data_IF_341637922354
#
_entry.id   IF_341637922354
#
_cell.length_a   1.000
_cell.length_b   1.000
_cell.length_c   1.000
_cell.angle_alpha   90.00
_cell.angle_beta   90.00
_cell.angle_gamma   90.00
#
_symmetry.space_group_name_H-M   'P 1'
#
loop_
_entity.id
_entity.type
_entity.pdbx_description
1 polymer ?
#
# COMPACT_ATOMS: atom_id res chain seq x y z
N UNK A 1 -8.57 -43.66 -29.30
CA UNK A 1 -8.50 -42.50 -29.04
C UNK A 1 -8.70 -42.76 -27.11
N UNK A 2 -6.77 -42.49 -26.95
CA UNK A 2 -7.17 -42.96 -25.13
C UNK A 2 -7.57 -41.19 -24.84
N UNK A 3 -8.02 -40.73 -23.66
CA UNK A 3 -8.24 -39.99 -23.26
C UNK A 3 -7.65 -39.90 -22.09
N UNK A 4 -6.32 -38.92 -22.18
CA UNK A 4 -5.47 -38.67 -20.88
C UNK A 4 -6.14 -38.02 -20.13
N UNK A 5 -6.06 -38.81 -18.85
CA UNK A 5 -7.16 -37.73 -17.44
C UNK A 5 -5.99 -36.88 -16.84
N UNK A 6 -6.03 -35.64 -16.98
CA UNK A 6 -4.87 -34.63 -16.46
C UNK A 6 -4.57 -35.20 -14.64
N UNK A 7 -3.69 -35.16 -14.41
CA UNK A 7 -2.96 -36.03 -13.13
C UNK A 7 -3.79 -34.61 -12.13
N UNK A 8 -4.92 -34.64 -11.88
CA UNK A 8 -5.62 -33.65 -10.48
C UNK A 8 -4.53 -34.14 -9.27
N UNK A 9 -3.39 -35.08 -8.81
CA UNK A 9 -2.95 -35.51 -7.48
C UNK A 9 -1.51 -34.39 -7.55
N UNK A 10 -1.28 -33.82 -8.82
CA UNK A 10 0.18 -33.16 -8.69
C UNK A 10 -0.51 -32.42 -8.18
N UNK A 11 -1.37 -31.31 -8.70
CA UNK A 11 -1.47 -29.93 -8.78
C UNK A 11 -2.14 -29.49 -7.19
N UNK A 12 -2.32 -30.22 -6.03
CA UNK A 12 -2.58 -30.37 -4.65
C UNK A 12 -1.33 -30.03 -3.93
N UNK A 13 -0.62 -31.09 -4.37
CA UNK A 13 0.67 -31.15 -3.33
C UNK A 13 1.77 -29.36 -3.63
N UNK A 14 1.66 -29.22 -4.77
CA UNK A 14 2.04 -27.54 -5.18
C UNK A 14 1.77 -26.42 -4.88
N UNK A 15 0.66 -26.13 -4.72
CA UNK A 15 -0.07 -25.79 -3.96
C UNK A 15 -0.26 -25.40 -2.33
N UNK A 16 0.02 -26.65 -1.64
CA UNK A 16 0.14 -26.94 -0.60
C UNK A 16 1.83 -26.12 -0.23
N UNK A 17 2.96 -25.99 -0.76
CA UNK A 17 4.43 -25.82 -0.95
C UNK A 17 3.90 -24.67 -0.71
N UNK A 18 3.55 -23.98 -1.95
CA UNK A 18 3.75 -22.75 -2.01
C UNK A 18 3.07 -21.53 -1.23
N UNK A 19 1.44 -22.02 -0.82
CA UNK A 19 0.67 -21.35 -0.03
C UNK A 19 2.01 -21.67 1.61
N UNK A 20 2.42 -22.02 1.97
CA UNK A 20 3.90 -22.37 3.43
C UNK A 20 4.70 -21.59 3.28
N UNK A 21 5.08 -21.36 1.49
CA UNK A 21 6.48 -20.43 1.42
C UNK A 21 6.11 -19.27 1.34
N UNK A 22 4.92 -18.54 1.20
CA UNK A 22 3.84 -17.34 0.97
C UNK A 22 3.58 -17.16 2.24
N UNK A 23 3.11 -18.06 3.38
CA UNK A 23 3.38 -17.81 4.23
C UNK A 23 4.34 -17.23 5.42
N UNK A 24 5.12 -18.26 5.20
CA UNK A 24 6.84 -18.06 5.75
C UNK A 24 7.11 -16.76 5.26
N UNK A 25 7.31 -16.14 3.92
CA UNK A 25 7.85 -15.23 3.76
C UNK A 25 7.02 -13.72 4.76
N UNK A 26 5.33 -13.96 4.43
CA UNK A 26 4.87 -12.72 4.91
C UNK A 26 4.80 -12.70 6.88
N UNK A 27 5.37 -13.66 7.77
CA UNK A 27 5.72 -14.06 8.70
C UNK A 27 6.60 -13.08 8.87
N UNK A 28 8.34 -13.59 8.36
CA UNK A 28 9.43 -13.01 8.33
C UNK A 28 9.02 -11.34 8.26
N UNK A 29 8.44 -11.37 7.01
CA UNK A 29 8.48 -9.57 6.77
C UNK A 29 7.88 -8.74 8.10
N UNK A 30 6.55 -9.70 8.70
CA UNK A 30 6.00 -8.73 9.78
C UNK A 30 6.98 -9.02 11.17
N UNK A 31 7.99 -9.87 10.94
CA UNK A 31 8.69 -9.97 12.34
C UNK A 31 9.91 -8.69 11.62
N UNK A 32 10.30 -8.51 10.39
CA UNK A 32 11.35 -7.73 10.09
C UNK A 32 10.65 -5.92 10.62
N UNK A 33 9.54 -6.00 10.66
CA UNK A 33 8.90 -4.61 10.86
C UNK A 33 8.08 -4.91 11.99
N UNK A 34 8.48 -5.29 13.37
CA UNK A 34 7.63 -5.31 14.12
C UNK A 34 7.66 -4.66 15.10
N UNK A 35 8.09 -3.38 15.30
CA UNK A 35 7.56 -2.12 15.45
C UNK A 35 6.38 -1.46 15.03
N UNK A 36 6.47 -1.76 13.45
CA UNK A 36 5.45 -0.72 12.84
C UNK A 36 3.88 -1.87 12.75
N UNK A 37 4.45 -3.08 12.99
CA UNK A 37 3.33 -4.21 12.97
C UNK A 37 2.41 -3.91 14.91
N UNK A 38 3.49 -3.42 15.46
CA UNK A 38 2.90 -3.37 16.85
C UNK A 38 1.79 -1.67 17.02
N UNK A 39 2.72 -0.96 16.37
CA UNK A 39 1.68 0.40 15.88
C UNK A 39 0.50 0.34 15.46
N UNK A 40 0.47 -0.77 14.07
CA UNK A 40 -0.83 -1.27 13.73
C UNK A 40 -2.06 -2.12 14.24
N UNK A 41 -1.17 -2.85 15.36
CA UNK A 41 -2.43 -3.37 16.43
C UNK A 41 -2.75 -2.85 17.51
N UNK A 42 -1.96 -1.36 18.26
CA UNK A 42 -2.73 -0.40 18.78
C UNK A 42 -3.51 0.93 18.56
N UNK A 43 -3.36 0.91 16.99
CA UNK A 43 -4.62 1.44 16.14
C UNK A 43 -5.46 0.67 16.10
N UNK A 44 -5.59 -0.34 16.43
CA UNK A 44 -6.82 -1.48 16.82
C UNK A 44 -7.26 -1.97 15.52
N UNK A 45 -5.78 -2.72 14.61
CA UNK A 45 -5.88 -3.91 13.05
C UNK A 45 -6.35 -4.89 13.32
N UNK A 46 -5.65 -4.97 14.76
CA UNK A 46 -5.52 -6.57 14.61
C UNK A 46 -6.25 -7.41 15.48
N UNK A 47 -6.89 -6.61 16.83
CA UNK A 47 -8.39 -6.88 17.37
C UNK A 47 -8.67 -5.95 18.58
N UNK A 48 -10.15 -5.79 18.73
CA UNK A 48 -10.34 -5.12 19.64
C UNK A 48 -11.74 -5.70 20.64
N UNK A 49 -11.65 -5.93 21.83
CA UNK A 49 -12.76 -6.52 23.10
C UNK A 49 -13.43 -4.88 23.39
N UNK A 50 -14.51 -4.71 23.24
CA UNK A 50 -15.36 -4.14 23.81
C UNK A 50 -14.82 -3.60 25.51
N UNK A 51 -15.47 -2.64 26.04
CA UNK A 51 -15.59 -2.39 27.55
C UNK A 51 -15.89 -3.32 28.42
N UNK A 52 -16.53 -4.84 27.84
CA UNK A 52 -17.07 -5.58 29.00
C UNK A 52 -16.26 -6.58 28.17
N UNK A 53 -15.06 -6.58 27.54
CA UNK A 53 -13.79 -7.45 27.15
C UNK A 53 -14.27 -8.59 25.93
N UNK A 54 -15.40 -8.43 25.52
CA UNK A 54 -15.80 -9.74 24.22
C UNK A 54 -15.16 -8.87 23.11
N UNK A 55 -14.67 -9.81 22.20
CA UNK A 55 -14.30 -9.58 21.10
C UNK A 55 -15.64 -8.84 20.19
N UNK A 56 -15.04 -7.79 19.21
CA UNK A 56 -15.90 -7.46 18.27
C UNK A 56 -16.69 -8.62 17.37
N UNK A 57 -17.83 -8.14 16.59
CA UNK A 57 -18.54 -9.26 15.62
C UNK A 57 -17.09 -9.07 14.37
N UNK A 58 -17.11 -10.66 13.85
CA UNK A 58 -16.69 -11.15 13.03
C UNK A 58 -15.83 -10.29 11.57
N UNK A 59 -17.18 -10.01 11.00
CA UNK A 59 -17.15 -8.66 9.97
C UNK A 59 -16.28 -7.57 10.41
N UNK A 60 -16.62 -6.73 11.47
CA UNK A 60 -15.74 -5.32 11.52
C UNK A 60 -13.98 -6.24 11.68
N UNK A 61 -13.70 -7.57 12.71
CA UNK A 61 -12.38 -8.03 12.66
C UNK A 61 -11.85 -8.10 11.16
N UNK A 62 -12.58 -8.84 10.63
CA UNK A 62 -11.71 -8.82 9.35
C UNK A 62 -11.58 -7.64 8.31
N UNK A 63 -12.73 -6.92 8.64
CA UNK A 63 -12.41 -5.30 7.84
C UNK A 63 -11.04 -4.73 8.32
N UNK A 64 -10.71 -4.83 9.48
CA UNK A 64 -9.37 -4.40 9.90
C UNK A 64 -8.26 -5.13 9.81
N UNK A 65 -8.27 -6.50 9.64
CA UNK A 65 -7.34 -7.55 9.68
C UNK A 65 -6.95 -6.95 7.89
N UNK A 66 -7.81 -6.04 7.12
CA UNK A 66 -7.29 -6.22 5.34
C UNK A 66 -6.54 -5.11 5.16
N UNK A 67 -6.76 -4.00 6.71
CA UNK A 67 -5.80 -2.66 6.37
C UNK A 67 -4.17 -3.28 7.03
N UNK A 68 -4.23 -4.42 8.12
CA UNK A 68 -2.74 -4.92 8.20
C UNK A 68 -2.35 -5.50 6.87
N UNK A 69 -3.09 -6.57 6.53
CA UNK A 69 -2.74 -7.09 5.33
C UNK A 69 -2.36 -6.00 4.39
N UNK A 70 -3.09 -4.90 4.36
CA UNK A 70 -2.64 -4.42 2.68
C UNK A 70 -1.05 -3.59 2.99
N UNK A 71 -0.86 -2.98 4.41
CA UNK A 71 -0.01 -2.72 5.02
C UNK A 71 1.36 -3.38 4.59
N UNK A 72 0.88 -4.74 4.86
CA UNK A 72 2.05 -5.85 5.28
C UNK A 72 2.35 -6.38 3.32
N UNK A 73 1.35 -6.21 2.56
CA UNK A 73 1.35 -5.99 1.08
C UNK A 73 2.24 -4.93 0.40
N UNK A 74 2.20 -3.72 0.47
CA UNK A 74 2.44 -2.79 0.15
C UNK A 74 4.05 -2.52 0.69
N UNK A 75 4.27 -3.43 1.66
CA UNK A 75 5.57 -3.01 2.69
C UNK A 75 6.46 -4.01 1.65
N UNK A 76 5.90 -5.35 1.28
CA UNK A 76 6.53 -6.06 0.58
C UNK A 76 7.04 -5.47 -0.74
N UNK A 77 5.77 -5.10 -1.77
CA UNK A 77 5.68 -4.43 -2.92
C UNK A 77 7.42 -3.24 -2.75
N UNK A 78 7.29 -2.59 -1.61
CA UNK A 78 8.23 -1.54 -1.09
C UNK A 78 9.43 -2.27 -1.23
N UNK A 79 9.99 -3.43 -0.61
CA UNK A 79 11.10 -4.02 -0.91
C UNK A 79 11.97 -4.42 -1.99
N UNK A 80 10.60 -5.28 -2.87
CA UNK A 80 10.82 -5.80 -3.96
C UNK A 80 10.89 -4.62 -5.08
N UNK A 81 10.57 -3.53 -5.23
CA UNK A 81 10.76 -2.67 -6.08
C UNK A 81 12.15 -1.88 -5.81
N UNK A 82 12.10 -1.54 -4.16
CA UNK A 82 13.84 -0.36 -4.20
C UNK A 82 14.82 -1.27 -4.13
N UNK A 83 14.62 -2.73 -4.03
CA UNK A 83 15.86 -3.85 -4.47
C UNK A 83 15.58 -3.65 -5.91
N UNK A 84 14.98 -3.66 -7.12
CA UNK A 84 15.07 -3.78 -8.00
C UNK A 84 15.53 -2.44 -8.72
N UNK A 85 15.00 -1.54 -8.30
CA UNK A 85 15.56 0.15 -8.53
C UNK A 85 17.30 0.34 -8.28
N UNK A 86 17.04 -0.33 -7.42
CA UNK A 86 18.59 -0.30 -6.77
C UNK A 86 18.66 1.06 -5.51
N UNK A 87 17.80 0.95 -4.70
CA UNK A 87 17.87 2.00 -3.86
C UNK A 87 19.00 1.46 -2.80
N UNK A 88 19.37 2.69 -1.91
CA UNK A 88 20.04 2.12 -0.86
C UNK A 88 19.01 0.97 0.50
N UNK A 89 20.19 0.57 1.30
CA UNK A 89 19.89 0.18 2.56
C UNK A 89 19.31 1.12 3.03
N UNK A 90 19.20 1.92 3.61
CA UNK A 90 18.95 3.19 3.84
C UNK A 90 17.75 3.86 3.84
N UNK A 91 17.35 4.09 2.16
CA UNK A 91 16.24 4.11 1.96
C UNK A 91 14.96 3.09 1.47
N UNK A 92 15.52 1.74 1.34
CA UNK A 92 14.87 0.84 1.27
C UNK A 92 13.81 0.74 2.51
N UNK A 93 14.93 0.49 3.65
CA UNK A 93 14.25 0.91 4.91
C UNK A 93 13.47 1.82 5.66
N UNK A 94 13.34 2.78 4.94
CA UNK A 94 12.67 3.92 4.94
C UNK A 94 11.44 4.09 4.77
N UNK A 95 11.08 3.91 3.13
CA UNK A 95 10.33 3.23 2.18
C UNK A 95 9.21 1.90 3.11
N UNK A 96 10.20 0.87 3.28
CA UNK A 96 9.55 -0.30 3.74
C UNK A 96 8.93 -0.27 5.26
N UNK A 97 9.47 0.76 5.94
CA UNK A 97 8.28 1.34 7.66
C UNK A 97 7.82 2.38 7.09
N UNK A 98 7.54 3.36 6.26
CA UNK A 98 6.56 3.90 5.66
C UNK A 98 5.58 3.38 5.27
N UNK A 99 5.88 2.11 4.31
CA UNK A 99 4.95 1.53 3.76
C UNK A 99 3.85 0.83 4.36
N UNK A 100 4.85 0.20 6.03
CA UNK A 100 3.94 -0.49 6.84
C UNK A 100 3.10 -0.18 7.51
N UNK A 101 3.16 0.97 7.56
CA UNK A 101 2.48 2.13 8.96
C UNK A 101 1.46 3.32 8.13
N UNK A 102 1.42 3.15 6.71
CA UNK A 102 0.95 4.49 6.27
C UNK A 102 -0.50 4.54 6.48
N UNK A 103 -1.21 3.56 6.75
CA UNK A 103 -2.85 3.29 7.46
C UNK A 103 -3.21 3.55 8.39
N UNK A 104 -2.07 3.53 9.65
CA UNK A 104 -1.76 3.58 11.03
C UNK A 104 -2.81 3.71 11.55
N UNK A 105 -3.50 5.13 11.33
CA UNK A 105 -4.29 6.35 11.91
C UNK A 105 -6.05 5.93 11.63
N UNK A 106 -6.15 4.71 10.39
CA UNK A 106 -7.29 5.41 9.73
C UNK A 106 -8.46 4.71 10.56
N UNK A 107 -8.40 3.86 12.01
CA UNK A 107 -9.48 3.15 12.49
C UNK A 107 -9.75 4.51 13.32
N UNK A 108 -8.85 5.29 14.08
CA UNK A 108 -8.77 6.01 14.84
C UNK A 108 -9.81 7.39 14.43
N UNK A 109 -9.63 7.72 12.95
CA UNK A 109 -10.35 8.86 12.07
C UNK A 109 -11.40 8.06 11.80
N UNK A 110 -11.98 6.89 11.47
CA UNK A 110 -13.04 6.53 11.27
C UNK A 110 -13.96 6.08 12.58
N UNK A 111 -13.47 5.56 13.80
CA UNK A 111 -14.28 5.33 14.87
C UNK A 111 -13.59 5.64 16.06
N UNK A 112 -13.18 7.15 16.04
CA UNK A 112 -12.48 7.99 17.33
C UNK A 112 -13.11 7.91 18.23
N UNK A 113 -14.34 7.76 18.78
CA UNK A 113 -15.03 6.91 19.89
C UNK A 113 -14.50 5.71 20.47
N UNK A 114 -14.05 4.53 20.03
CA UNK A 114 -13.03 3.75 20.23
C UNK A 114 -12.34 3.66 21.19
N UNK A 115 -11.25 4.60 20.88
CA UNK A 115 -10.15 4.65 21.77
C UNK A 115 -9.88 6.02 22.82
N UNK A 116 -9.76 5.58 24.02
CA UNK A 116 -9.08 6.02 25.13
C UNK A 116 -7.98 7.18 24.74
N UNK A 117 -7.90 8.61 25.21
CA UNK A 117 -7.09 8.67 25.66
C UNK A 117 -5.64 8.42 26.14
N UNK A 118 -5.54 7.62 26.85
CA UNK A 118 -4.47 6.68 26.77
C UNK A 118 -3.98 6.22 25.83
N UNK A 119 -4.71 5.65 25.27
CA UNK A 119 -4.51 4.19 23.82
C UNK A 119 -3.95 5.57 22.42
N UNK A 120 -4.10 6.93 22.63
CA UNK A 120 -3.88 7.84 21.81
C UNK A 120 -2.21 7.80 22.20
N UNK A 121 -2.09 8.22 23.33
CA UNK A 121 -0.77 8.74 24.11
C UNK A 121 -0.03 7.89 23.83
N UNK A 122 -0.40 5.87 24.34
CA UNK A 122 0.48 5.38 23.43
C UNK A 122 1.02 4.79 21.95
N UNK A 123 -0.10 5.21 21.20
CA UNK A 123 -0.33 4.95 19.74
C UNK A 123 0.95 6.06 19.45
N UNK A 124 0.84 7.30 19.90
CA UNK A 124 2.02 8.31 19.59
C UNK A 124 3.41 8.21 20.17
N UNK A 125 3.48 7.35 21.17
CA UNK A 125 4.53 7.08 21.66
C UNK A 125 5.42 5.87 21.20
N UNK A 126 4.15 4.83 20.13
CA UNK A 126 4.78 4.06 19.63
C UNK A 126 5.56 4.14 17.96
N UNK A 127 4.35 5.47 17.57
CA UNK A 127 4.72 5.93 16.24
C UNK A 127 6.30 6.56 16.41
N UNK A 128 6.35 6.93 17.31
CA UNK A 128 7.94 7.88 17.53
C UNK A 128 8.62 6.81 17.66
N UNK A 129 8.42 5.62 18.35
CA UNK A 129 9.51 4.60 18.40
C UNK A 129 9.75 3.81 17.10
N UNK A 130 8.92 4.07 16.21
CA UNK A 130 9.12 3.34 14.63
C UNK A 130 10.57 4.40 14.02
N UNK A 131 10.17 5.35 14.52
CA UNK A 131 11.50 6.29 13.50
C UNK A 131 11.59 6.37 11.91
N UNK A 132 10.12 6.30 11.49
CA UNK A 132 9.55 6.28 10.55
C UNK A 132 9.68 7.87 10.26
N UNK A 133 10.17 7.72 8.79
CA UNK A 133 10.29 9.44 7.78
C UNK A 133 9.00 10.02 7.31
N UNK A 134 8.50 10.41 8.33
CA UNK A 134 7.33 11.45 8.27
C UNK A 134 7.03 12.09 6.80
N UNK A 135 8.33 12.67 5.87
CA UNK A 135 8.40 12.82 4.44
C UNK A 135 8.07 12.08 3.71
N UNK A 136 8.30 10.62 3.68
CA UNK A 136 7.95 9.32 2.71
C UNK A 136 6.06 9.15 3.48
N UNK A 137 6.36 9.12 4.46
CA UNK A 137 4.42 8.93 5.04
C UNK A 137 3.64 9.26 4.62
N UNK A 138 4.06 11.04 4.47
CA UNK A 138 3.09 11.92 4.00
C UNK A 138 2.93 11.75 1.80
N UNK A 139 3.66 10.87 1.21
CA UNK A 139 2.88 10.39 0.23
C UNK A 139 1.32 9.70 0.35
N UNK A 140 1.05 8.95 0.92
CA UNK A 140 -0.44 8.62 1.18
C UNK A 140 -1.41 9.30 1.80
N UNK A 141 -1.02 10.97 2.38
CA UNK A 141 -1.38 11.96 2.62
C UNK A 141 -2.36 12.18 1.93
N UNK A 142 -4.07 12.65 2.20
CA UNK A 142 -5.33 12.97 1.18
C UNK A 142 -4.34 14.20 0.69
N UNK A 143 -3.84 14.73 0.94
CA UNK A 143 -3.29 16.38 0.13
C UNK A 143 -2.29 16.01 -0.80
N UNK A 144 -1.52 14.23 -1.07
CA UNK A 144 -0.23 14.63 -1.55
C UNK A 144 -0.94 14.91 -3.40
N UNK A 145 -1.92 14.41 -3.69
CA UNK A 145 -2.36 14.78 -5.44
C UNK A 145 -2.28 16.66 -5.26
N UNK A 146 -2.86 17.58 -4.25
CA UNK A 146 -2.59 19.35 -3.96
C UNK A 146 -1.04 19.56 -3.91
N UNK A 147 -0.01 18.73 -3.04
CA UNK A 147 1.10 18.81 -2.97
C UNK A 147 1.82 18.58 -4.12
N UNK A 148 1.50 18.03 -4.91
CA UNK A 148 2.01 17.22 -6.36
C UNK A 148 1.47 18.22 -7.58
N UNK A 149 0.53 18.11 -7.47
CA UNK A 149 0.00 18.77 -8.90
C UNK A 149 -0.28 20.06 -8.85
N UNK A 150 -1.12 20.54 -7.79
CA UNK A 150 -1.38 22.33 -7.58
C UNK A 150 -0.25 23.22 -7.06
N UNK A 151 0.53 22.52 -5.88
CA UNK A 151 1.54 23.31 -5.09
C UNK A 151 3.04 23.02 -5.87
N UNK A 152 3.12 21.81 -6.77
CA UNK A 152 3.98 21.62 -7.61
C UNK A 152 5.21 21.77 -6.27
N UNK A 153 5.07 21.73 -5.21
CA UNK A 153 6.09 21.43 -4.46
C UNK A 153 7.02 19.76 -4.26
N UNK A 154 8.58 20.41 -4.75
CA UNK A 154 9.38 19.31 -4.58
C UNK A 154 8.89 17.76 -3.37
N UNK A 155 8.95 16.93 -4.59
CA UNK A 155 8.22 15.67 -3.68
C UNK A 155 9.60 14.84 -4.16
N UNK A 156 10.07 14.13 -2.99
CA UNK A 156 11.02 12.88 -3.01
C UNK A 156 10.75 11.91 -3.81
N UNK A 157 11.49 10.91 -4.37
CA UNK A 157 11.41 9.74 -4.90
C UNK A 157 10.44 8.70 -4.14
N UNK A 158 11.18 8.58 -2.53
CA UNK A 158 10.46 7.29 -1.63
C UNK A 158 9.06 7.91 -1.13
N UNK A 159 8.60 9.57 -1.56
CA UNK A 159 6.93 9.67 -1.49
C UNK A 159 5.91 9.53 -2.95
N UNK A 160 6.74 9.70 -3.78
CA UNK A 160 5.84 9.00 -5.21
C UNK A 160 6.12 7.39 -4.98
N UNK A 161 6.80 7.34 -4.54
CA UNK A 161 7.06 5.43 -4.68
C UNK A 161 6.10 5.13 -3.93
N UNK A 162 5.97 5.47 -2.46
CA UNK A 162 4.94 4.99 -1.43
C UNK A 162 3.10 5.28 -2.24
N UNK A 163 3.25 6.68 -2.84
CA UNK A 163 1.80 6.83 -3.24
C UNK A 163 1.39 6.08 -4.28
N UNK A 164 2.26 5.34 -5.54
CA UNK A 164 2.12 4.40 -6.32
C UNK A 164 2.04 3.27 -5.83
N UNK A 165 2.39 2.72 -5.18
CA UNK A 165 2.47 1.43 -4.23
C UNK A 165 1.15 0.54 -3.44
N UNK A 166 0.51 2.12 -2.62
CA UNK A 166 -0.76 2.33 -1.92
C UNK A 166 -1.40 2.59 -3.09
N UNK A 167 -1.38 3.35 -4.30
CA UNK A 167 -2.59 3.15 -5.15
C UNK A 167 -2.63 1.50 -6.29
N UNK A 168 -1.23 0.78 -6.28
CA UNK A 168 -2.11 -0.18 -6.93
C UNK A 168 -2.71 -1.24 -6.05
N UNK A 169 -2.41 -1.12 -4.42
CA UNK A 169 -2.79 -2.33 -3.59
C UNK A 169 -4.48 -2.22 -3.39
N UNK A 170 -5.02 -3.73 -3.63
CA UNK A 170 -6.26 -3.45 -3.18
C UNK A 170 -6.76 -4.54 -2.33
N UNK A 171 -6.76 -4.24 -1.35
CA UNK A 171 -7.28 -5.33 0.12
C UNK A 171 -5.80 -5.97 0.13
N UNK A 172 -5.36 -7.11 -0.45
CA UNK A 172 -4.05 -7.59 -0.20
C UNK A 172 -3.32 -8.22 -1.59
N UNK A 173 -3.83 -7.74 -2.92
CA UNK A 173 -3.39 -7.86 -4.31
C UNK A 173 -2.53 -6.36 -5.17
N UNK A 174 -2.04 -7.13 -5.79
CA UNK A 174 -1.39 -6.35 -6.78
C UNK A 174 -2.28 -5.73 -7.68
N UNK A 175 -2.59 -4.52 -8.25
CA UNK A 175 -3.36 -4.33 -9.54
C UNK A 175 -3.15 -3.66 -10.42
N UNK A 176 -3.07 -3.11 -11.66
CA UNK A 176 -3.04 -1.58 -12.27
C UNK A 176 -3.83 -0.51 -11.98
N UNK A 177 -3.13 0.14 -11.63
CA UNK A 177 -3.89 1.38 -10.92
C UNK A 177 -4.93 2.14 -11.24
N UNK A 178 -5.37 2.05 -12.96
CA UNK A 178 -6.16 2.58 -13.37
C UNK A 178 -7.65 1.67 -12.80
N UNK A 179 -7.66 0.38 -13.10
CA UNK A 179 -9.00 -0.27 -12.08
C UNK A 179 -8.92 -0.06 -10.64
N UNK A 180 -7.99 0.21 -10.09
CA UNK A 180 -7.86 0.49 -9.00
C UNK A 180 -8.32 1.73 -8.29
N UNK A 181 -8.11 3.10 -9.04
CA UNK A 181 -8.48 4.05 -9.19
C UNK A 181 -9.95 4.47 -9.27
N UNK A 182 -10.30 3.63 -10.23
CA UNK A 182 -11.82 3.45 -10.51
C UNK A 182 -12.70 3.14 -9.49
N UNK A 183 -12.23 1.84 -8.82
CA UNK A 183 -12.78 1.21 -7.51
C UNK A 183 -12.87 2.70 -6.43
N UNK A 184 -11.45 2.89 -6.27
CA UNK A 184 -11.74 3.98 -5.23
C UNK A 184 -12.57 4.78 -5.45
N UNK A 185 -12.84 5.97 -6.97
CA UNK A 185 -13.82 6.72 -7.34
C UNK A 185 -15.51 6.02 -6.71
N UNK A 186 -15.60 4.70 -7.06
CA UNK A 186 -16.86 4.25 -6.78
C UNK A 186 -17.28 4.74 -4.87
N UNK A 187 -16.06 4.36 -4.09
CA UNK A 187 -16.08 3.75 -2.93
C UNK A 187 -16.28 5.20 -2.10
N UNK A 188 -15.65 6.07 -2.47
CA UNK A 188 -15.36 7.35 -2.16
C UNK A 188 -15.52 8.51 -3.00
N UNK A 189 -16.86 8.82 -3.41
CA UNK A 189 -17.14 10.07 -4.28
C UNK A 189 -16.93 11.52 -4.32
N UNK A 190 -17.08 11.41 -3.04
CA UNK A 190 -16.98 12.65 -2.29
C UNK A 190 -15.13 13.50 -2.40
N UNK A 191 -14.13 12.69 -2.26
CA UNK A 191 -13.18 13.18 -2.81
C UNK A 191 -13.30 13.88 -4.27
N UNK A 192 -14.15 13.88 -5.13
CA UNK A 192 -14.37 14.38 -6.54
C UNK A 192 -15.02 15.41 -6.59
N UNK A 193 -15.76 16.24 -4.96
CA UNK A 193 -17.15 16.64 -4.89
C UNK A 193 -16.06 18.24 -4.41
N UNK A 194 -14.93 18.21 -4.14
CA UNK A 194 -14.22 19.42 -3.66
C UNK A 194 -14.09 20.73 -4.66
N UNK A 195 -14.94 21.11 -4.87
CA UNK A 195 -14.94 22.05 -6.01
C UNK A 195 -13.67 23.42 -6.41
N UNK A 196 -13.14 23.06 -5.31
CA UNK A 196 -11.64 24.66 -5.09
C UNK A 196 -10.46 23.67 -5.54
N UNK A 197 -10.19 22.20 -5.19
CA UNK A 197 -9.22 21.73 -4.70
C UNK A 197 -9.71 21.30 -7.08
N UNK A 198 -10.65 20.73 -7.26
CA UNK A 198 -11.19 20.43 -8.69
C UNK A 198 -10.57 21.72 -9.55
N UNK A 199 -11.09 22.90 -9.24
CA UNK A 199 -10.93 24.14 -9.81
C UNK A 199 -9.26 24.40 -10.19
N UNK A 200 -8.75 24.19 -8.93
CA UNK A 200 -6.81 24.30 -9.04
C UNK A 200 -6.33 22.59 -9.84
N UNK A 201 -6.76 21.71 -9.96
CA UNK A 201 -6.67 21.03 -10.49
C UNK A 201 -7.08 20.65 -12.29
N UNK A 202 -7.76 21.39 -12.47
CA UNK A 202 -8.34 22.21 -13.29
C UNK A 202 -7.13 22.71 -14.67
N UNK A 203 -6.94 24.21 -13.48
CA UNK A 203 -6.14 25.10 -14.15
C UNK A 203 -4.53 24.32 -14.64
N UNK A 204 -4.23 22.80 -13.84
CA UNK A 204 -3.15 22.27 -14.32
C UNK A 204 -3.25 21.18 -15.03
N UNK A 205 -3.82 20.66 -15.15
CA UNK A 205 -4.31 19.48 -16.33
C UNK A 205 -5.73 19.37 -17.54
N UNK A 206 -6.08 20.91 -16.99
CA UNK A 206 -6.92 20.82 -18.32
C UNK A 206 -8.66 20.92 -17.87
N UNK A 207 -9.46 21.66 -18.60
CA UNK A 207 -10.70 21.96 -18.45
C UNK A 207 -11.37 20.74 -17.84
N UNK A 208 -12.58 20.44 -16.79
CA UNK A 208 -13.12 19.69 -16.52
C UNK A 208 -12.35 17.96 -15.90
N UNK A 209 -10.98 18.58 -15.45
CA UNK A 209 -10.57 17.28 -15.00
C UNK A 209 -10.94 17.81 -13.09
N UNK A 210 -10.57 16.64 -12.02
CA UNK A 210 -10.92 16.78 -10.83
C UNK A 210 -9.74 16.26 -10.51
N UNK A 211 -10.07 15.82 -9.00
CA UNK A 211 -9.23 14.74 -7.74
C UNK A 211 -8.87 13.77 -8.77
N UNK A 212 -10.14 12.79 -9.02
CA UNK A 212 -9.42 11.41 -9.59
C UNK A 212 -8.92 11.10 -10.80
N UNK A 213 -8.90 12.33 -11.95
CA UNK A 213 -8.16 12.70 -12.80
C UNK A 213 -6.97 12.89 -12.62
N UNK A 214 -6.59 13.76 -11.45
CA UNK A 214 -5.31 14.50 -11.00
C UNK A 214 -4.45 13.18 -10.62
N UNK A 215 -5.53 12.15 -9.75
CA UNK A 215 -4.63 11.17 -9.18
C UNK A 215 -4.33 10.07 -10.09
N UNK A 216 -4.95 9.99 -11.11
CA UNK A 216 -4.49 9.13 -12.45
C UNK A 216 -3.55 9.91 -13.01
N UNK A 217 -3.40 11.20 -13.29
CA UNK A 217 -1.87 11.75 -13.93
C UNK A 217 -0.51 11.66 -13.05
N UNK A 218 -0.69 11.54 -11.84
CA UNK A 218 -0.02 11.09 -10.50
C UNK A 218 1.05 10.01 -10.62
N UNK A 219 -0.25 8.92 -10.98
CA UNK A 219 -0.20 7.85 -10.56
C UNK A 219 0.71 7.40 -12.27
N UNK A 220 -0.03 7.97 -13.34
CA UNK A 220 0.82 7.14 -14.61
C UNK A 220 2.48 8.39 -14.73
N UNK A 221 2.56 9.61 -14.19
CA UNK A 221 4.19 9.67 -13.69
C UNK A 221 5.08 8.81 -12.96
N UNK A 222 4.33 8.39 -12.35
CA UNK A 222 5.43 7.55 -11.32
C UNK A 222 5.62 6.43 -12.02
N UNK A 223 4.50 5.82 -11.99
CA UNK A 223 4.63 4.57 -13.49
C UNK A 223 5.82 4.43 -14.47
N UNK A 224 5.63 5.47 -15.00
CA UNK A 224 6.75 5.98 -16.16
C UNK A 224 7.97 6.40 -15.44
N UNK A 225 8.07 6.95 -14.62
CA UNK A 225 9.24 6.96 -13.62
C UNK A 225 10.02 5.86 -13.14
N UNK A 226 9.06 4.49 -12.30
CA UNK A 226 9.52 3.18 -12.09
C UNK A 226 9.81 2.46 -13.40
N UNK A 227 9.28 2.43 -14.96
CA UNK A 227 9.63 2.19 -15.38
C UNK A 227 10.94 2.40 -16.08
N UNK A 228 11.41 3.30 -16.35
CA UNK A 228 12.63 4.15 -16.88
C UNK A 228 13.30 3.50 -15.68
N UNK A 229 13.51 3.70 -14.57
CA UNK A 229 14.55 3.32 -13.83
C UNK A 229 14.88 1.65 -13.35
N UNK A 230 13.55 0.99 -13.71
CA UNK A 230 13.91 -0.93 -14.10
C UNK A 230 14.62 -1.05 -15.34
N UNK A 231 14.20 -0.13 -16.68
CA UNK A 231 15.06 -0.24 -17.49
C UNK A 231 16.58 -0.01 -17.67
N UNK A 232 17.12 1.13 -16.79
CA UNK A 232 18.20 1.62 -16.63
C UNK A 232 19.32 0.42 -15.56
N UNK A 233 18.15 -0.14 -15.04
CA UNK A 233 19.11 -1.56 -13.67
C UNK A 233 18.88 -2.45 -14.80
N UNK A 234 18.47 -2.83 -16.11
CA UNK A 234 18.76 -3.91 -16.97
C UNK A 234 17.72 -4.46 -17.12
N UNK A 235 16.34 -4.04 -16.68
CA UNK A 235 15.48 -4.88 -16.89
C UNK A 235 14.45 -4.86 -17.92
N UNK A 236 13.54 -6.09 -18.75
CA UNK A 236 13.03 -6.04 -20.17
C UNK A 236 11.77 -6.15 -19.49
N UNK A 237 11.46 -4.71 -19.68
CA UNK A 237 9.06 -4.67 -19.74
C UNK A 237 9.41 -3.74 -20.97
N UNK A 238 8.02 -4.26 -21.48
CA UNK A 238 7.66 -3.94 -22.81
C UNK A 238 6.89 -2.23 -22.61
N UNK A 239 6.34 -2.40 -21.73
CA UNK A 239 5.67 -1.05 -21.28
C UNK A 239 5.75 -0.46 -19.68
N UNK A 240 5.27 0.64 -19.28
CA UNK A 240 4.94 0.61 -18.02
C UNK A 240 3.57 0.26 -17.63
N UNK A 241 2.62 -0.30 -17.77
CA UNK A 241 1.75 -1.55 -17.88
C UNK A 241 2.29 -2.97 -17.29
N UNK A 242 3.20 -3.37 -17.12
CA UNK A 242 4.00 -4.73 -16.78
C UNK A 242 4.49 -4.47 -15.53
N UNK A 243 4.74 -2.91 -14.98
CA UNK A 243 5.05 -2.83 -13.72
C UNK A 243 4.21 -3.47 -12.34
N UNK A 244 3.14 -3.32 -12.48
CA UNK A 244 2.48 -4.18 -10.86
C UNK A 244 2.34 -5.62 -11.35
N UNK A 245 2.59 -6.20 -11.96
CA UNK A 245 2.83 -7.79 -12.85
C UNK A 245 4.46 -7.94 -12.18
N UNK A 246 5.19 -7.13 -12.83
CA UNK A 246 6.14 -7.02 -12.48
C UNK A 246 7.05 -6.72 -10.52
N UNK A 247 5.88 -6.53 -9.83
CA UNK A 247 6.12 -6.25 -8.72
C UNK A 247 5.70 -7.37 -8.02
N UNK A 248 4.73 -8.02 -8.39
CA UNK A 248 4.01 -9.53 -7.74
C UNK A 248 5.18 -10.70 -8.29
N UNK A 249 6.04 -10.60 -8.94
CA UNK A 249 6.91 -11.54 -9.80
C UNK A 249 7.94 -11.48 -8.59
N UNK A 250 8.22 -10.05 -8.60
CA UNK A 250 9.31 -10.10 -7.74
C UNK A 250 9.43 -10.24 -6.13
N UNK A 251 8.31 -10.37 -5.73
CA UNK A 251 7.69 -10.67 -4.27
C UNK A 251 7.59 -12.16 -4.37
N UNK A 252 7.29 -12.77 -5.19
CA UNK A 252 7.04 -14.41 -5.21
C UNK A 252 8.41 -15.18 -5.42
N UNK A 253 9.63 -14.23 -5.93
CA UNK A 253 10.87 -15.05 -6.04
C UNK A 253 11.54 -14.96 -4.45
N UNK A 254 10.99 -14.51 -3.79
CA UNK A 254 11.16 -14.17 -2.38
C UNK A 254 10.59 -15.09 -1.19
N UNK A 255 10.01 -15.91 -2.00
CA UNK A 255 9.12 -17.14 -1.05
C UNK A 255 9.97 -18.17 -1.10
N UNK A 256 10.76 -18.08 -0.11
CA UNK A 256 11.69 -18.67 -0.12
C UNK A 256 11.47 -20.03 0.79
#
# INVERSE_FOLDING_TARGET
MSIEQPDIFNNTKERSTEQTRKAAYFNSLAFKYLPEMRLLLKGGKLVRKDENGKVMEQDDRRRWINVSEHCLVVTAEAEALAQAIGLTPEETLSLGKAAAIHDWDKRIHKKPQEFTEDDLIETERLLANTNVDHEVLSGTAHNFVKIFLVDEQPTTLLQRLLYYLDTITEENDIMPFKPRLAEGKKRAPKLGEDMELNNQIADKIGEGKGFWEGAEEISDRVQNEIFNLLKQKGFQLESPDEVPEFIKNQIQKNYK
#
